data_IF_119102822352
#
_entry.id   IF_119102822352
#
_cell.length_a   1.000
_cell.length_b   1.000
_cell.length_c   1.000
_cell.angle_alpha   90.00
_cell.angle_beta   90.00
_cell.angle_gamma   90.00
#
_symmetry.space_group_name_H-M   'P 1'
#
loop_
_entity.id
_entity.type
_entity.pdbx_description
1 polymer ?
#
# COMPACT_ATOMS: atom_id res chain seq x y z
N UNK A 1 25.65 4.34 -5.15
CA UNK A 1 26.30 5.52 -4.73
C UNK A 1 26.87 6.92 -5.69
N UNK A 2 27.35 6.40 -6.99
CA UNK A 2 28.11 6.97 -7.02
C UNK A 2 27.52 8.27 -8.53
N UNK A 3 26.04 7.57 -8.80
CA UNK A 3 25.17 8.34 -9.36
C UNK A 3 24.48 9.89 -8.43
N UNK A 4 24.20 9.11 -7.06
CA UNK A 4 23.72 9.68 -5.88
C UNK A 4 24.63 10.97 -5.98
N UNK A 5 25.47 10.77 -5.80
CA UNK A 5 26.60 12.42 -5.08
C UNK A 5 26.28 13.10 -6.42
N UNK A 6 26.71 12.72 -7.59
CA UNK A 6 26.40 13.65 -9.19
C UNK A 6 25.40 14.47 -9.23
N UNK A 7 24.18 13.92 -8.60
CA UNK A 7 22.60 14.25 -8.37
C UNK A 7 22.96 15.65 -7.17
N UNK A 8 23.11 15.38 -6.06
CA UNK A 8 23.36 16.00 -4.96
C UNK A 8 24.00 16.98 -5.18
N UNK A 9 25.21 17.23 -5.82
CA UNK A 9 26.38 18.06 -6.18
C UNK A 9 25.81 18.95 -7.16
N UNK A 10 24.87 18.47 -8.33
CA UNK A 10 23.71 19.51 -9.06
C UNK A 10 22.81 20.16 -8.12
N UNK A 11 21.86 19.74 -7.70
CA UNK A 11 21.21 20.45 -6.36
C UNK A 11 21.66 21.57 -5.42
N UNK A 12 23.15 21.24 -5.41
CA UNK A 12 23.66 22.31 -4.64
C UNK A 12 24.00 24.05 -5.66
N UNK A 13 24.10 23.57 -6.89
CA UNK A 13 24.57 24.29 -8.03
C UNK A 13 23.26 25.13 -8.25
N UNK A 14 22.13 24.34 -8.28
CA UNK A 14 20.48 24.64 -9.07
C UNK A 14 19.96 23.63 -8.24
N UNK A 15 19.18 24.78 -6.85
CA UNK A 15 18.21 24.00 -5.80
C UNK A 15 16.82 23.22 -6.83
N UNK A 16 16.68 24.43 -7.57
CA UNK A 16 15.27 24.10 -8.35
C UNK A 16 15.40 22.69 -9.64
N UNK A 17 16.76 22.70 -9.72
CA UNK A 17 16.83 21.90 -11.40
C UNK A 17 15.94 20.21 -11.08
N UNK A 18 14.59 20.59 -11.82
CA UNK A 18 14.14 19.56 -12.48
C UNK A 18 14.65 18.01 -12.59
N UNK A 19 15.36 18.23 -13.66
CA UNK A 19 16.06 17.15 -13.57
C UNK A 19 16.69 16.25 -12.20
N UNK A 20 17.28 16.60 -11.87
CA UNK A 20 18.19 16.35 -10.96
C UNK A 20 17.71 16.05 -9.31
N UNK A 21 16.14 16.53 -8.97
CA UNK A 21 15.40 16.35 -8.27
C UNK A 21 14.16 14.90 -8.49
N UNK A 22 14.03 15.08 -10.11
CA UNK A 22 13.37 13.98 -10.28
C UNK A 22 14.41 12.41 -10.38
N UNK A 23 15.70 12.75 -10.82
CA UNK A 23 16.53 11.27 -11.06
C UNK A 23 16.81 11.19 -9.45
N UNK A 24 17.04 12.17 -9.02
CA UNK A 24 17.46 11.78 -7.21
C UNK A 24 16.40 11.23 -6.79
N UNK A 25 15.04 11.33 -7.24
CA UNK A 25 13.63 10.94 -6.57
C UNK A 25 13.37 8.97 -6.76
N UNK A 26 14.36 8.91 -8.07
CA UNK A 26 13.92 7.82 -8.57
C UNK A 26 15.15 6.90 -8.17
N UNK A 27 15.99 7.64 -7.68
CA UNK A 27 17.96 6.72 -7.62
C UNK A 27 17.02 6.47 -5.82
N UNK A 28 16.61 7.46 -4.66
CA UNK A 28 15.99 6.91 -3.75
C UNK A 28 15.28 6.32 -3.53
N UNK A 29 13.88 6.23 -4.15
CA UNK A 29 13.11 4.80 -4.21
C UNK A 29 13.59 3.69 -4.76
N UNK A 30 14.67 3.55 -5.94
CA UNK A 30 15.58 2.69 -6.05
C UNK A 30 15.85 1.57 -4.41
N UNK A 31 16.84 2.84 -3.72
CA UNK A 31 17.47 2.21 -2.63
C UNK A 31 16.76 1.84 -1.98
N UNK A 32 15.62 1.91 -1.48
CA UNK A 32 14.37 2.07 -1.06
C UNK A 32 14.51 2.73 0.42
N UNK A 33 14.90 4.04 0.31
CA UNK A 33 14.89 5.24 0.86
C UNK A 33 13.59 6.21 -0.15
N UNK A 34 12.34 5.10 0.96
CA UNK A 34 11.03 6.24 0.19
C UNK A 34 10.61 7.56 0.87
N UNK A 35 11.19 7.47 1.84
CA UNK A 35 10.93 8.91 2.60
C UNK A 35 11.88 10.17 2.21
N UNK A 36 12.96 10.03 1.51
CA UNK A 36 13.62 10.68 1.14
C UNK A 36 13.01 10.75 -0.49
N UNK A 37 12.24 9.37 -1.12
CA UNK A 37 12.26 10.19 -2.54
C UNK A 37 10.90 10.16 -2.51
N UNK A 38 10.12 9.90 -1.08
CA UNK A 38 8.50 10.86 -1.20
C UNK A 38 8.81 12.52 -1.56
N UNK A 39 9.53 13.38 -0.30
CA UNK A 39 10.07 14.47 -0.38
C UNK A 39 10.42 15.00 -2.05
N UNK A 40 11.84 14.53 -2.69
CA UNK A 40 12.21 14.38 -3.80
C UNK A 40 10.75 14.58 -4.72
N UNK A 41 9.86 14.05 -5.03
CA UNK A 41 8.30 13.51 -5.63
C UNK A 41 7.64 14.83 -5.24
N UNK A 42 7.60 15.55 -4.47
CA UNK A 42 6.61 16.69 -3.70
C UNK A 42 7.84 17.57 -4.33
N UNK A 43 8.54 18.01 -4.00
CA UNK A 43 9.59 19.30 -4.12
C UNK A 43 9.74 19.20 -5.96
N UNK A 44 9.73 18.37 -7.07
CA UNK A 44 9.42 17.72 -8.46
C UNK A 44 8.35 18.33 -8.78
N UNK A 45 7.22 18.09 -8.11
CA UNK A 45 5.68 18.74 -7.93
C UNK A 45 5.72 20.10 -7.92
N UNK A 46 6.10 21.04 -7.19
CA UNK A 46 6.64 21.85 -6.65
C UNK A 46 7.07 22.76 -8.20
N UNK A 47 8.07 22.60 -8.72
CA UNK A 47 8.69 22.87 -9.85
C UNK A 47 7.80 23.56 -11.08
N UNK A 48 7.86 24.13 -12.03
CA UNK A 48 7.40 24.46 -13.39
C UNK A 48 7.46 23.48 -14.26
N UNK A 49 7.90 22.73 -13.69
CA UNK A 49 7.63 20.93 -14.72
C UNK A 49 6.51 21.02 -15.05
N UNK A 50 5.98 20.49 -16.13
CA UNK A 50 4.82 20.42 -17.05
C UNK A 50 4.64 18.95 -17.83
N UNK A 51 3.28 18.72 -18.05
CA UNK A 51 3.18 17.64 -19.29
C UNK A 51 3.30 16.30 -18.57
N UNK A 52 3.69 14.95 -19.21
CA UNK A 52 3.31 14.22 -18.91
C UNK A 52 4.71 13.57 -17.39
N UNK A 53 5.34 13.59 -17.23
CA UNK A 53 6.69 13.82 -16.15
C UNK A 53 5.91 14.01 -14.93
N UNK A 54 4.92 15.31 -14.52
CA UNK A 54 4.71 15.68 -13.77
C UNK A 54 3.28 14.60 -13.78
N UNK A 55 2.70 13.99 -14.53
CA UNK A 55 1.96 12.68 -14.52
C UNK A 55 2.56 12.02 -13.42
N UNK A 56 3.34 11.21 -14.44
CA UNK A 56 4.46 10.35 -13.86
C UNK A 56 4.81 10.09 -11.99
N UNK A 57 5.44 11.60 -12.02
CA UNK A 57 5.83 11.93 -10.45
C UNK A 57 4.89 11.20 -9.79
N UNK A 58 3.48 12.11 -10.31
CA UNK A 58 2.25 12.17 -9.30
C UNK A 58 2.07 10.78 -9.20
N UNK A 59 1.84 9.92 -10.19
CA UNK A 59 1.21 8.32 -10.13
C UNK A 59 2.91 7.80 -9.23
N UNK A 60 3.98 7.92 -9.11
CA UNK A 60 5.07 7.39 -8.58
C UNK A 60 4.72 7.56 -7.14
N UNK A 61 4.32 8.85 -6.78
CA UNK A 61 4.34 9.65 -5.25
C UNK A 61 3.68 8.60 -4.72
N UNK A 62 2.57 8.30 -5.66
CA UNK A 62 1.16 7.39 -4.48
C UNK A 62 1.89 5.81 -4.33
N UNK A 63 2.14 4.90 -4.86
CA UNK A 63 3.04 4.23 -5.00
C UNK A 63 4.64 4.29 -3.67
N UNK A 64 5.00 5.59 -3.54
CA UNK A 64 6.13 5.40 -2.87
C UNK A 64 5.62 6.25 -1.27
N UNK A 65 4.25 7.07 -1.36
CA UNK A 65 3.80 6.94 0.52
C UNK A 65 3.74 5.90 0.57
N UNK A 66 2.82 4.52 -0.05
CA UNK A 66 2.86 3.66 -0.04
C UNK A 66 3.79 2.24 0.86
N UNK A 67 4.85 2.51 -0.08
CA UNK A 67 6.05 2.21 0.65
C UNK A 67 6.89 2.93 1.71
N UNK A 68 6.67 4.01 2.09
CA UNK A 68 7.20 4.47 3.05
C UNK A 68 6.10 4.34 4.15
N UNK A 69 5.36 4.32 4.59
CA UNK A 69 4.60 4.07 5.27
C UNK A 69 4.72 2.32 5.68
N UNK A 70 4.76 1.32 4.78
CA UNK A 70 5.52 0.70 5.31
C UNK A 70 6.81 0.20 5.68
N UNK A 71 7.56 0.37 5.35
CA UNK A 71 8.93 1.21 6.06
C UNK A 71 8.64 1.55 7.47
N UNK A 72 8.03 2.72 7.37
CA UNK A 72 7.97 2.93 8.79
C UNK A 72 7.44 2.44 9.82
N UNK A 73 6.04 1.21 9.32
CA UNK A 73 6.02 0.10 10.55
C UNK A 73 6.79 -1.06 10.59
N UNK A 74 7.93 -1.18 9.43
CA UNK A 74 8.78 -2.14 9.39
C UNK A 74 9.91 -1.63 10.77
N UNK A 75 10.37 -0.47 10.98
CA UNK A 75 11.15 0.23 11.51
C UNK A 75 10.36 0.06 12.93
N UNK A 76 8.85 0.30 13.25
CA UNK A 76 8.49 0.44 14.57
C UNK A 76 8.31 -1.01 15.10
N UNK A 77 7.79 -2.00 14.32
CA UNK A 77 7.93 -3.36 15.01
C UNK A 77 9.29 -3.59 15.46
N UNK A 78 10.57 -3.75 14.59
CA UNK A 78 11.86 -3.39 14.71
C UNK A 78 12.50 -2.80 16.14
N UNK A 79 11.84 -1.74 16.52
CA UNK A 79 12.28 -1.09 17.69
C UNK A 79 10.83 -0.95 18.97
N UNK A 80 10.27 -1.92 18.37
CA UNK A 80 9.53 -2.43 19.56
C UNK A 80 9.57 -2.05 21.36
N UNK A 81 10.62 -2.06 21.70
CA UNK A 81 11.30 -2.03 23.22
C UNK A 81 11.76 -0.52 23.19
N UNK A 82 12.17 0.40 22.40
CA UNK A 82 12.63 1.77 22.62
C UNK A 82 10.49 2.43 22.27
N UNK A 83 9.94 1.78 22.04
CA UNK A 83 8.12 2.23 21.63
C UNK A 83 7.56 2.20 22.71
N UNK A 84 7.88 1.24 23.77
CA UNK A 84 7.03 0.86 24.74
C UNK A 84 6.26 1.36 25.75
N UNK A 85 7.40 2.68 25.90
CA UNK A 85 7.32 4.19 26.61
C UNK A 85 7.05 5.15 26.11
N UNK A 86 6.51 5.29 24.89
CA UNK A 86 5.53 5.71 24.57
C UNK A 86 4.66 6.40 24.77
N UNK A 87 4.25 7.38 25.23
CA UNK A 87 2.50 7.59 25.18
C UNK A 87 1.73 7.54 23.84
N UNK A 88 0.71 6.91 24.11
CA UNK A 88 -0.08 6.84 22.76
C UNK A 88 -0.49 8.33 22.66
N UNK A 89 -1.14 8.82 21.06
CA UNK A 89 -2.19 10.03 20.87
C UNK A 89 -3.55 9.79 21.19
N UNK A 90 -3.80 10.95 22.32
CA UNK A 90 -5.17 10.90 23.12
C UNK A 90 -6.27 10.97 22.11
N UNK A 91 -7.08 10.94 22.34
CA UNK A 91 -8.17 10.31 21.32
C UNK A 91 -8.45 9.59 20.23
N UNK A 92 -7.13 8.83 19.59
CA UNK A 92 -7.04 7.90 18.77
C UNK A 92 -7.41 6.83 19.03
N UNK A 93 -8.28 6.18 17.83
CA UNK A 93 -8.78 4.70 17.95
C UNK A 93 -8.48 3.97 16.89
N UNK A 94 -7.55 2.71 16.72
CA UNK A 94 -7.54 1.99 15.73
C UNK A 94 -8.77 0.59 15.40
N UNK A 95 -9.15 0.49 14.52
CA UNK A 95 -10.02 -0.40 14.37
C UNK A 95 -9.30 -1.52 13.62
N UNK A 96 -9.34 -2.75 14.28
CA UNK A 96 -8.61 -4.25 13.75
C UNK A 96 -9.62 -4.70 12.66
N UNK A 97 -9.02 -5.34 11.44
CA UNK A 97 -9.93 -6.35 10.82
C UNK A 97 -10.96 -7.23 11.55
N UNK A 98 -11.84 -7.66 11.67
CA UNK A 98 -12.52 -8.65 12.45
C UNK A 98 -12.10 -9.89 12.37
N UNK A 99 -11.82 -10.86 13.34
CA UNK A 99 -12.19 -12.19 12.89
C UNK A 99 -12.91 -12.93 12.84
N UNK A 100 -13.26 -13.94 11.74
CA UNK A 100 -13.89 -14.54 10.95
C UNK A 100 -14.12 -15.93 11.65
N UNK A 101 -15.12 -16.32 11.82
CA UNK A 101 -14.95 -17.72 12.53
C UNK A 101 -16.35 -18.38 12.19
N UNK A 102 -16.86 -17.99 10.92
CA UNK A 102 -17.67 -18.52 10.37
C UNK A 102 -17.40 -19.85 9.26
N UNK A 103 -18.63 -21.11 9.52
CA UNK A 103 -18.14 -22.02 8.31
C UNK A 103 -18.47 -21.83 6.96
N UNK A 104 -19.44 -21.09 6.82
CA UNK A 104 -19.56 -20.07 5.43
C UNK A 104 -18.40 -18.93 4.68
N UNK A 105 -17.71 -19.53 4.11
CA UNK A 105 -16.71 -18.48 3.30
C UNK A 105 -17.20 -17.04 2.54
N UNK A 106 -18.43 -16.92 2.42
CA UNK A 106 -19.06 -16.31 1.27
C UNK A 106 -18.88 -14.78 2.86
N UNK A 107 -19.14 -14.93 4.00
CA UNK A 107 -18.83 -14.08 4.46
C UNK A 107 -17.75 -13.73 5.15
N UNK A 108 -16.52 -14.41 5.05
CA UNK A 108 -15.23 -13.73 4.61
C UNK A 108 -15.14 -12.11 4.68
N UNK A 109 -15.22 -12.05 3.77
CA UNK A 109 -15.54 -10.40 3.72
C UNK A 109 -15.43 -9.59 4.11
N UNK A 110 -16.71 -9.57 5.07
CA UNK A 110 -16.92 -8.91 5.95
C UNK A 110 -16.50 -8.55 7.31
N UNK A 111 -14.97 -9.75 7.68
CA UNK A 111 -13.84 -9.16 8.50
C UNK A 111 -13.69 -7.58 8.34
N UNK A 112 -13.02 -7.15 6.66
CA UNK A 112 -12.81 -6.15 6.20
C UNK A 112 -13.04 -4.97 6.30
N UNK A 113 -14.29 -5.25 5.68
CA UNK A 113 -15.94 -4.28 5.43
C UNK A 113 -16.38 -3.97 6.85
N UNK A 114 -16.64 -4.37 7.58
CA UNK A 114 -17.13 -4.25 8.96
C UNK A 114 -16.34 -3.08 9.89
N UNK A 115 -14.62 -3.67 9.09
CA UNK A 115 -13.60 -2.39 10.01
C UNK A 115 -14.13 -1.20 9.08
N UNK A 116 -13.88 -1.13 8.10
CA UNK A 116 -14.08 -0.26 6.74
C UNK A 116 -15.43 0.76 7.45
N UNK A 117 -16.39 -0.30 7.84
CA UNK A 117 -17.54 1.22 8.02
C UNK A 117 -17.52 1.53 9.09
N UNK A 118 -17.00 0.87 10.52
CA UNK A 118 -16.83 1.07 11.66
C UNK A 118 -16.20 2.50 11.25
N UNK A 119 -14.62 2.68 10.52
CA UNK A 119 -13.77 3.39 10.66
C UNK A 119 -14.38 4.73 9.88
N UNK A 120 -15.43 4.88 9.16
CA UNK A 120 -16.46 5.58 8.40
C UNK A 120 -17.35 6.48 9.84
N UNK A 121 -17.85 5.47 10.51
CA UNK A 121 -18.98 5.87 11.18
C UNK A 121 -18.45 6.69 12.70
N UNK A 122 -17.09 6.11 13.18
CA UNK A 122 -16.28 6.58 14.43
C UNK A 122 -15.50 7.81 13.87
N UNK A 123 -15.28 8.16 12.87
CA UNK A 123 -15.19 9.52 11.87
C UNK A 123 -16.10 10.47 11.80
N UNK A 124 -17.23 10.12 12.21
CA UNK A 124 -18.45 11.08 12.07
C UNK A 124 -18.52 11.75 13.40
N UNK A 125 -17.25 11.26 14.89
CA UNK A 125 -17.28 11.77 15.78
C UNK A 125 -16.02 12.60 16.25
N UNK A 126 -16.50 14.53 16.40
CA UNK A 126 -15.39 15.40 16.02
C UNK A 126 -13.91 14.76 17.34
N UNK A 127 -14.76 13.81 18.78
CA UNK A 127 -13.45 14.18 19.50
C UNK A 127 -12.34 12.34 19.17
N UNK A 128 -13.03 12.21 18.48
CA UNK A 128 -11.87 10.78 18.13
C UNK A 128 -11.25 11.16 16.63
N UNK A 129 -10.04 10.50 16.83
CA UNK A 129 -8.96 10.23 15.50
C UNK A 129 -8.78 9.29 15.03
N UNK A 130 -9.64 8.21 14.07
CA UNK A 130 -9.45 7.03 13.75
C UNK A 130 -8.54 6.77 12.99
N UNK A 131 -7.67 5.72 13.60
CA UNK A 131 -5.96 5.98 12.55
C UNK A 131 -6.16 5.06 11.19
N UNK A 132 -5.20 5.45 9.97
CA UNK A 132 -5.34 5.16 8.49
C UNK A 132 -5.55 3.62 8.92
N UNK A 133 -6.75 3.23 7.99
CA UNK A 133 -6.71 1.15 7.74
C UNK A 133 -5.67 0.93 7.12
N UNK A 134 -4.99 1.58 6.08
CA UNK A 134 -3.63 0.83 5.86
C UNK A 134 -2.49 0.34 6.62
N UNK A 135 -2.41 1.65 7.57
CA UNK A 135 -1.54 1.57 8.34
C UNK A 135 -1.43 0.15 9.78
N UNK A 136 -3.18 0.64 9.86
CA UNK A 136 -3.29 -0.92 10.29
C UNK A 136 -3.21 -2.29 9.95
N UNK A 137 -3.32 -2.41 8.72
CA UNK A 137 -2.97 -4.14 8.29
C UNK A 137 -1.82 -3.74 7.97
N UNK A 138 -0.94 -2.83 7.36
CA UNK A 138 0.83 -3.10 7.18
C UNK A 138 1.38 -3.27 8.35
N UNK A 139 1.00 -3.21 9.61
CA UNK A 139 1.35 -3.56 11.18
C UNK A 139 0.85 -4.73 11.08
N UNK A 140 -0.31 -5.20 11.15
CA UNK A 140 -0.69 -6.63 11.21
C UNK A 140 0.12 -7.58 10.29
N UNK A 141 0.49 -7.09 9.27
CA UNK A 141 1.04 -8.05 8.18
C UNK A 141 2.27 -8.56 8.80
N UNK A 142 3.04 -7.16 9.12
CA UNK A 142 5.02 -7.36 9.51
C UNK A 142 4.71 -7.88 10.94
N UNK A 143 3.93 -8.11 11.85
CA UNK A 143 3.80 -8.66 13.12
C UNK A 143 3.42 -10.14 12.31
N UNK A 144 2.29 -10.06 11.55
CA UNK A 144 2.79 -12.04 11.22
C UNK A 144 3.74 -12.53 10.50
N UNK A 145 4.18 -11.36 9.53
CA UNK A 145 5.53 -11.93 8.84
C UNK A 145 6.89 -12.13 10.21
N UNK A 146 7.34 -11.15 11.04
CA UNK A 146 7.78 -11.47 12.08
C UNK A 146 7.60 -12.57 13.55
N UNK A 147 6.08 -13.16 13.53
CA UNK A 147 6.40 -13.66 14.16
C UNK A 147 5.61 -15.01 13.51
N UNK A 148 5.64 -15.56 11.93
CA UNK A 148 5.98 -16.81 11.56
C UNK A 148 6.99 -17.86 11.75
N UNK A 149 7.78 -17.52 12.55
CA UNK A 149 8.74 -18.61 13.07
C UNK A 149 8.61 -18.22 14.84
N UNK A 150 7.30 -17.52 15.48
CA UNK A 150 7.44 -17.91 16.56
C UNK A 150 5.67 -17.67 17.44
N UNK A 151 5.33 -18.83 18.37
CA UNK A 151 4.00 -19.62 18.35
C UNK A 151 3.37 -18.43 19.33
N UNK A 152 3.34 -17.22 19.31
CA UNK A 152 2.30 -16.42 20.11
C UNK A 152 1.57 -15.28 19.63
N UNK A 153 0.49 -14.95 19.05
CA UNK A 153 0.00 -14.50 18.44
C UNK A 153 -0.09 -12.83 19.04
N UNK A 154 0.33 -11.92 19.00
CA UNK A 154 0.48 -10.66 19.39
C UNK A 154 -1.04 -10.40 19.95
N UNK A 155 -0.68 -9.66 21.52
CA UNK A 155 -2.13 -9.30 22.20
C UNK A 155 -2.10 -8.03 21.36
N UNK A 156 -3.96 -7.85 21.07
CA UNK A 156 -3.94 -6.15 20.92
C UNK A 156 -3.34 -4.77 21.08
N UNK A 157 -3.50 -5.31 22.76
CA UNK A 157 -2.88 -4.06 23.25
C UNK A 157 -1.05 -3.65 22.48
N UNK A 158 -0.44 -4.48 22.40
CA UNK A 158 0.58 -4.27 21.50
C UNK A 158 0.89 -3.76 20.26
N UNK A 159 0.20 -4.09 19.32
CA UNK A 159 -0.07 -3.52 17.91
C UNK A 159 -0.88 -2.23 18.20
N UNK A 160 -1.56 -1.99 19.20
CA UNK A 160 -2.23 -0.73 19.35
C UNK A 160 -1.09 0.28 19.76
N UNK A 161 -0.25 -0.30 20.79
CA UNK A 161 1.41 0.62 21.37
C UNK A 161 2.38 0.87 19.75
N UNK A 162 2.33 -0.14 19.15
CA UNK A 162 2.73 0.31 17.63
C UNK A 162 2.22 0.59 17.00
N UNK A 163 1.03 1.20 17.11
CA UNK A 163 0.40 2.55 16.39
C UNK A 163 0.34 3.39 17.13
N UNK A 164 0.60 3.96 18.09
CA UNK A 164 0.41 5.00 18.72
C UNK A 164 -1.00 5.29 19.53
N UNK A 165 -1.96 3.95 19.25
CA UNK A 165 -3.19 4.55 19.15
C UNK A 165 -3.64 4.39 20.89
N UNK A 166 -4.52 5.19 21.12
CA UNK A 166 -4.64 5.15 22.44
C UNK A 166 -5.62 3.96 22.99
N UNK A 167 -6.61 4.00 21.92
CA UNK A 167 -7.63 2.77 22.11
C UNK A 167 -7.47 1.75 20.77
N UNK A 168 -8.26 0.35 20.68
CA UNK A 168 -8.16 -0.47 19.74
C UNK A 168 -9.50 -0.74 20.02
N UNK A 169 -10.08 -0.81 18.62
CA UNK A 169 -10.92 -1.56 18.96
C UNK A 169 -11.26 -3.34 17.94
N UNK A 170 -11.28 -4.21 18.31
CA UNK A 170 -11.29 -5.61 17.95
C UNK A 170 -12.36 -6.27 18.19
N UNK A 171 -12.72 -7.28 17.31
CA UNK A 171 -13.64 -8.42 17.33
C UNK A 171 -13.43 -9.13 16.33
N UNK A 172 -14.92 -9.79 16.15
CA UNK A 172 -15.31 -11.00 15.84
C UNK A 172 -16.58 -11.12 15.14
N UNK A 173 -16.74 -12.16 13.98
CA UNK A 173 -17.91 -12.83 12.99
C UNK A 173 -18.22 -13.43 13.11
N UNK A 174 -19.09 -14.41 14.14
CA UNK A 174 -19.36 -15.50 14.13
C UNK A 174 -20.51 -15.79 12.94
N UNK A 175 -20.46 -16.87 12.39
CA UNK A 175 -22.05 -17.24 11.64
C UNK A 175 -22.59 -18.64 11.77
N UNK A 176 -23.78 -19.03 11.81
CA UNK A 176 -24.55 -20.74 12.35
C UNK A 176 -25.32 -19.96 11.13
N UNK A 177 -25.45 -21.63 10.16
CA UNK A 177 -26.58 -21.24 9.13
C UNK A 177 -26.64 -19.65 8.65
N UNK A 178 -27.44 -18.95 8.65
CA UNK A 178 -28.12 -17.88 8.09
C UNK A 178 -27.64 -16.38 8.69
N UNK A 179 -27.48 -16.69 10.15
CA UNK A 179 -27.50 -15.88 11.11
C UNK A 179 -26.02 -15.45 11.18
N UNK A 180 -25.58 -14.17 11.80
CA UNK A 180 -24.48 -13.57 11.58
C UNK A 180 -24.21 -12.79 13.23
N UNK A 181 -23.68 -13.48 13.59
CA UNK A 181 -22.98 -12.23 15.40
C UNK A 181 -21.92 -11.72 15.21
N UNK A 182 -21.72 -10.44 15.64
CA UNK A 182 -20.39 -9.70 15.71
C UNK A 182 -20.41 -9.46 17.14
N UNK A 183 -19.36 -9.50 17.53
CA UNK A 183 -19.09 -9.20 19.03
C UNK A 183 -17.63 -8.65 18.82
N UNK A 184 -17.53 -7.13 19.71
CA UNK A 184 -16.37 -6.33 19.50
C UNK A 184 -16.51 -5.88 21.21
N UNK A 185 -15.27 -5.07 21.33
CA UNK A 185 -14.78 -4.99 22.63
C UNK A 185 -13.65 -3.48 22.25
N UNK A 186 -13.21 -2.43 23.09
CA UNK A 186 -12.36 -1.67 22.90
C UNK A 186 -11.43 -2.21 23.98
N UNK A 187 -9.87 -1.97 23.58
CA UNK A 187 -8.66 -2.09 24.60
C UNK A 187 -8.18 -1.15 24.62
N UNK A 188 -7.58 -0.45 25.68
CA UNK A 188 -6.71 0.91 26.05
C UNK A 188 -5.48 0.19 25.77
N UNK A 189 -4.33 0.71 24.90
CA UNK A 189 -3.50 0.05 24.46
C UNK A 189 -2.16 0.31 26.03
N UNK A 190 -2.20 1.30 26.75
CA UNK A 190 -1.63 1.50 27.71
C UNK A 190 -1.80 0.29 28.71
N UNK A 191 -2.72 -0.23 29.35
CA UNK A 191 -3.15 -0.66 30.46
C UNK A 191 -2.95 -2.31 30.14
N UNK A 192 -3.62 -2.64 28.25
CA UNK A 192 -4.10 -3.90 27.93
C UNK A 192 -5.92 -3.86 28.49
N UNK A 193 -6.83 -3.03 29.35
CA UNK A 193 -8.39 -3.17 30.34
C UNK A 193 -8.77 -3.26 28.75
N UNK A 194 -9.67 -4.19 28.82
CA UNK A 194 -11.17 -4.39 28.01
C UNK A 194 -12.00 -3.50 28.54
N UNK A 195 -12.78 -2.44 27.89
CA UNK A 195 -14.08 -2.23 27.92
C UNK A 195 -15.28 -3.35 27.70
N UNK A 196 -16.29 -2.84 27.96
CA UNK A 196 -17.72 -3.67 28.27
C UNK A 196 -17.72 -4.41 26.37
N UNK A 197 -17.85 -5.68 26.42
CA UNK A 197 -18.26 -6.47 25.41
C UNK A 197 -19.39 -5.56 24.65
N UNK A 198 -19.53 -5.27 23.23
CA UNK A 198 -20.59 -5.16 22.24
C UNK A 198 -21.00 -6.18 21.68
N UNK A 199 -22.14 -6.61 21.59
CA UNK A 199 -22.52 -8.03 20.78
C UNK A 199 -23.83 -7.35 20.21
N UNK A 200 -24.55 -7.68 18.91
CA UNK A 200 -25.39 -8.45 17.77
C UNK A 200 -25.61 -9.41 17.19
N UNK A 201 -26.74 -9.93 16.94
CA UNK A 201 -26.69 -10.86 16.46
C UNK A 201 -28.13 -11.27 15.97
N UNK A 202 -27.89 -11.67 14.57
CA UNK A 202 -29.41 -11.53 13.38
C UNK A 202 -29.12 -12.30 11.92
N UNK A 203 -29.87 -13.10 11.54
CA UNK A 203 -30.22 -12.82 10.06
C UNK A 203 -29.22 -12.00 8.95
N UNK A 204 -28.46 -12.59 8.69
CA UNK A 204 -27.60 -12.21 7.40
C UNK A 204 -28.17 -10.42 6.72
N UNK A 205 -29.52 -10.28 6.52
CA UNK A 205 -30.20 -9.97 6.08
C UNK A 205 -30.07 -8.44 6.87
N UNK A 206 -30.36 -8.40 8.11
CA UNK A 206 -30.23 -7.18 8.66
C UNK A 206 -28.52 -6.75 9.40
N UNK A 207 -27.78 -7.34 8.64
CA UNK A 207 -26.43 -7.01 9.13
C UNK A 207 -25.95 -5.53 8.91
N UNK A 208 -26.40 -5.03 8.24
CA UNK A 208 -26.07 -3.19 8.15
C UNK A 208 -27.12 -3.01 9.32
N UNK A 209 -27.97 -3.53 9.85
CA UNK A 209 -28.63 -2.69 11.19
C UNK A 209 -27.63 -2.85 11.76
N UNK A 210 -27.34 -4.38 12.47
CA UNK A 210 -26.12 -4.70 13.01
C UNK A 210 -25.17 -3.48 13.64
N UNK A 211 -24.46 -3.48 12.21
CA UNK A 211 -23.20 -2.61 11.68
C UNK A 211 -23.03 -1.33 13.00
N UNK A 212 -24.33 -0.64 12.85
CA UNK A 212 -24.78 0.72 13.47
C UNK A 212 -25.41 0.43 15.02
N UNK A 213 -25.65 -0.54 15.40
CA UNK A 213 -26.10 -0.85 16.67
C UNK A 213 -24.17 -0.85 17.71
N UNK A 214 -23.48 -1.46 16.34
CA UNK A 214 -22.17 -1.96 16.98
C UNK A 214 -21.36 -0.98 16.96
N UNK A 215 -21.61 -0.03 16.07
CA UNK A 215 -20.85 1.52 15.86
C UNK A 215 -21.60 2.40 16.90
N UNK A 216 -22.25 2.50 17.86
CA UNK A 216 -23.03 3.07 18.63
C UNK A 216 -22.66 2.24 19.92
N UNK A 217 -22.98 1.06 20.40
CA UNK A 217 -22.31 0.19 21.40
C UNK A 217 -20.78 0.80 21.12
N UNK A 218 -20.13 0.54 20.82
CA UNK A 218 -19.00 0.72 20.78
C UNK A 218 -18.48 2.50 21.31
N UNK A 219 -18.93 3.20 20.81
CA UNK A 219 -18.99 4.80 21.09
C UNK A 219 -19.11 5.27 22.63
N UNK A 220 -20.73 4.17 23.03
CA UNK A 220 -20.75 3.96 24.54
C UNK A 220 -20.03 3.84 25.43
N UNK A 221 -19.16 2.65 24.92
CA UNK A 221 -18.14 1.70 25.95
C UNK A 221 -16.55 2.74 25.91
N UNK A 222 -16.12 3.32 24.62
CA UNK A 222 -15.46 4.41 24.79
C UNK A 222 -15.75 6.02 25.56
N UNK A 223 -16.88 5.66 26.41
CA UNK A 223 -17.18 6.47 26.91
C UNK A 223 -17.82 8.08 26.28
N UNK A 224 -18.23 7.92 25.33
CA UNK A 224 -18.41 8.95 24.21
C UNK A 224 -19.62 9.17 24.44
N UNK A 225 -20.34 10.19 25.00
CA UNK A 225 -21.85 10.75 24.17
C UNK A 225 -21.94 11.71 23.14
N UNK A 226 -22.84 10.79 22.49
CA UNK A 226 -23.22 11.34 21.18
C UNK A 226 -23.97 12.62 21.20
N UNK A 227 -23.71 13.61 20.50
CA UNK A 227 -24.30 14.95 20.30
C UNK A 227 -25.86 14.02 19.00
N UNK A 228 -26.91 14.76 19.36
CA UNK A 228 -27.97 14.34 18.00
C UNK A 228 -27.47 14.28 16.54
N UNK A 229 -26.62 15.71 16.36
CA UNK A 229 -26.21 15.49 15.22
C UNK A 229 -25.32 14.95 14.61
N UNK A 230 -24.32 14.22 15.62
CA UNK A 230 -23.23 13.21 15.38
C UNK A 230 -23.79 11.60 15.01
N UNK A 231 -25.32 11.68 15.87
CA UNK A 231 -25.63 10.32 15.70
C UNK A 231 -26.45 10.24 14.35
N UNK A 232 -27.34 11.42 14.13
CA UNK A 232 -27.78 11.57 12.29
C UNK A 232 -26.80 11.16 11.66
N UNK A 233 -25.52 12.04 11.44
CA UNK A 233 -24.56 11.56 10.62
C UNK A 233 -24.40 9.81 10.42
N UNK A 234 -23.74 9.40 11.38
CA UNK A 234 -23.43 8.07 11.56
C UNK A 234 -25.05 6.94 11.16
N UNK A 235 -26.30 7.55 11.56
CA UNK A 235 -27.44 6.78 11.07
C UNK A 235 -27.61 6.99 9.71
N UNK A 236 -27.44 8.21 8.78
CA UNK A 236 -27.60 8.64 7.34
C UNK A 236 -26.14 8.08 6.62
N UNK A 237 -25.00 7.77 7.01
CA UNK A 237 -23.98 7.02 6.50
C UNK A 237 -24.30 5.22 6.21
N UNK A 238 -25.10 5.15 5.88
CA UNK A 238 -26.02 3.45 5.26
C UNK A 238 -25.85 3.17 4.07
N UNK A 239 -24.60 1.93 3.79
CA UNK A 239 -24.98 1.21 2.72
C UNK A 239 -26.41 0.32 2.50
N UNK A 240 -26.82 -0.12 1.72
CA UNK A 240 -28.20 -0.22 1.09
C UNK A 240 -28.10 -1.69 1.11
N UNK A 241 -27.28 -2.55 0.74
CA UNK A 241 -27.07 -3.83 -0.42
C UNK A 241 -25.60 -4.43 0.57
N UNK A 242 -26.09 -5.15 1.10
CA UNK A 242 -25.18 -6.62 1.60
C UNK A 242 -24.71 -7.46 0.89
N UNK A 243 -24.68 -7.71 -0.60
CA UNK A 243 -23.36 -7.91 -1.72
C UNK A 243 -22.89 -6.42 -2.07
N UNK A 244 -23.20 -5.88 -2.18
CA UNK A 244 -22.04 -4.82 -2.29
C UNK A 244 -21.28 -4.57 -1.38
N UNK A 245 -21.50 -4.75 0.17
CA UNK A 245 -20.59 -4.82 0.83
C UNK A 245 -19.43 -5.97 0.99
N UNK A 246 -19.82 -7.07 0.78
CA UNK A 246 -19.38 -8.02 0.34
C UNK A 246 -18.34 -7.94 -0.56
N UNK A 247 -18.84 -7.42 -2.06
CA UNK A 247 -17.80 -7.24 -3.03
C UNK A 247 -16.65 -5.88 -2.35
N UNK A 248 -17.28 -4.82 -1.45
CA UNK A 248 -16.43 -4.39 -1.28
C UNK A 248 -15.46 -4.73 -0.58
N UNK A 249 -15.38 -5.34 0.53
CA UNK A 249 -14.34 -6.25 1.58
C UNK A 249 -13.87 -7.54 1.04
N UNK A 250 -14.11 -7.76 -0.46
CA UNK A 250 -13.09 -8.39 -1.38
C UNK A 250 -12.31 -7.62 -2.03
N UNK A 251 -13.11 -6.39 -2.39
CA UNK A 251 -11.89 -5.31 -2.74
C UNK A 251 -10.99 -4.59 -1.90
N UNK A 252 -10.99 -4.98 -0.34
CA UNK A 252 -10.14 -4.43 0.57
C UNK A 252 -9.06 -5.43 0.52
N UNK A 253 -9.68 -7.03 0.29
CA UNK A 253 -9.05 -7.91 0.38
C UNK A 253 -7.76 -7.95 -0.47
N UNK A 254 -8.06 -7.53 -1.85
CA UNK A 254 -7.35 -7.29 -2.72
C UNK A 254 -6.23 -6.48 -3.11
N UNK A 255 -6.94 -5.55 -2.44
CA UNK A 255 -5.95 -3.98 -1.80
C UNK A 255 -4.85 -4.46 -0.91
N UNK A 256 -5.21 -5.13 -0.09
CA UNK A 256 -4.16 -5.32 1.08
C UNK A 256 -2.94 -6.36 0.68
N UNK A 257 -3.50 -7.15 -0.16
CA UNK A 257 -2.47 -8.25 -1.02
C UNK A 257 -2.03 -7.08 -2.19
N UNK A 258 -2.24 -6.10 -2.29
CA UNK A 258 -1.29 -5.19 -3.97
C UNK A 258 -1.91 -6.11 -4.80
N UNK A 259 -2.99 -6.83 -4.96
CA UNK A 259 -3.86 -7.16 -6.18
C UNK A 259 -4.76 -6.01 -6.56
N UNK A 260 -4.29 -4.58 -7.05
CA UNK A 260 -5.07 -3.20 -7.03
C UNK A 260 -5.82 -3.12 -8.19
N UNK A 261 -5.60 -3.88 -9.64
CA UNK A 261 -6.54 -4.45 -10.18
C UNK A 261 -7.74 -5.20 -10.23
N UNK A 262 -7.56 -6.00 -9.44
CA UNK A 262 -8.56 -6.83 -8.92
C UNK A 262 -8.95 -6.11 -7.87
N UNK A 263 -8.95 -5.32 -6.94
CA UNK A 263 -9.31 -4.63 -5.77
C UNK A 263 -10.20 -3.07 -6.56
N UNK A 264 -9.90 -3.05 -7.76
CA UNK A 264 -10.60 -2.04 -8.20
C UNK A 264 -12.12 -2.45 -9.37
N UNK A 265 -11.83 -3.81 -9.62
CA UNK A 265 -13.03 -4.37 -10.00
C UNK A 265 -14.06 -5.05 -9.31
N UNK A 266 -13.75 -5.31 -8.02
CA UNK A 266 -14.55 -5.46 -6.59
C UNK A 266 -15.52 -3.96 -6.47
N UNK A 267 -14.66 -3.49 -5.98
CA UNK A 267 -15.05 -2.30 -5.76
C UNK A 267 -15.67 -1.49 -6.86
N UNK A 268 -15.53 -1.78 -8.16
CA UNK A 268 -16.94 -1.17 -9.42
C UNK A 268 -17.59 -2.10 -9.08
N UNK A 269 -17.66 -2.87 -8.70
CA UNK A 269 -18.81 -4.31 -8.62
C UNK A 269 -19.64 -4.27 -7.35
N UNK A 270 -19.21 -3.52 -6.11
CA UNK A 270 -19.60 -2.75 -4.94
C UNK A 270 -20.30 -1.55 -5.22
N UNK A 271 -20.29 -0.29 -6.03
CA UNK A 271 -20.32 0.81 -6.91
C UNK A 271 -21.57 0.37 -7.89
N UNK A 272 -21.18 -0.33 -8.38
CA UNK A 272 -22.80 -0.72 -9.36
C UNK A 272 -24.05 -1.87 -8.35
N UNK A 273 -24.04 -2.36 -7.17
CA UNK A 273 -24.71 -2.86 -6.53
C UNK A 273 -25.55 -1.80 -5.82
N UNK A 274 -24.88 -0.96 -5.17
CA UNK A 274 -25.24 0.50 -4.48
C UNK A 274 -24.41 1.55 -4.93
N UNK A 275 -25.66 2.55 -5.40
CA UNK A 275 -24.35 3.62 -5.95
C UNK A 275 -24.16 4.56 -5.22
N UNK A 276 -25.16 4.44 -3.90
CA UNK A 276 -25.37 5.66 -2.96
C UNK A 276 -23.83 5.12 -1.85
N UNK A 277 -23.26 3.74 -2.12
CA UNK A 277 -21.83 3.55 -0.98
C UNK A 277 -21.02 4.23 -1.90
N UNK A 278 -20.79 5.42 -1.29
CA UNK A 278 -19.55 6.58 -1.66
C UNK A 278 -18.33 6.22 -1.51
N UNK A 279 -18.35 5.23 -0.28
CA UNK A 279 -16.66 4.71 -0.22
C UNK A 279 -16.31 3.67 -0.89
N UNK A 280 -17.39 2.86 -1.50
CA UNK A 280 -16.98 2.12 -2.89
C UNK A 280 -16.00 2.61 -4.12
N UNK A 281 -16.86 4.08 -5.06
CA UNK A 281 -16.29 4.70 -5.63
C UNK A 281 -15.12 5.56 -5.14
N UNK A 282 -14.82 5.84 -4.01
CA UNK A 282 -13.54 6.48 -3.75
C UNK A 282 -12.62 5.34 -3.78
N UNK A 283 -12.48 4.19 -3.47
CA UNK A 283 -11.67 3.20 -3.08
C UNK A 283 -11.22 2.37 -4.53
N UNK A 284 -12.43 2.74 -5.04
CA UNK A 284 -12.21 2.09 -6.94
C UNK A 284 -11.30 3.23 -7.74
N UNK A 285 -11.28 4.20 -7.32
CA UNK A 285 -10.39 5.33 -7.93
C UNK A 285 -9.31 5.38 -7.21
N UNK A 286 -9.09 5.14 -5.65
CA UNK A 286 -7.69 5.01 -5.12
C UNK A 286 -7.23 3.51 -5.76
N UNK A 287 -7.38 2.57 -5.76
CA UNK A 287 -7.10 1.05 -6.50
C UNK A 287 -6.55 1.29 -8.05
N UNK A 288 -7.55 2.31 -9.00
CA UNK A 288 -6.85 2.44 -10.27
C UNK A 288 -5.67 3.30 -10.09
N UNK A 289 -5.36 4.25 -9.39
CA UNK A 289 -4.19 4.75 -9.35
C UNK A 289 -2.70 4.03 -8.87
N UNK A 290 -3.18 3.65 -8.05
CA UNK A 290 -2.37 2.30 -7.31
C UNK A 290 -2.04 1.65 -8.72
N UNK A 291 -2.90 0.69 -9.18
CA UNK A 291 -2.57 0.27 -10.45
C UNK A 291 -1.94 0.69 -11.22
N UNK A 292 -2.40 1.80 -11.58
CA UNK A 292 -1.18 2.82 -12.61
C UNK A 292 -0.09 2.89 -12.30
N UNK A 293 0.31 3.40 -10.71
CA UNK A 293 1.44 3.71 -10.70
C UNK A 293 2.32 2.48 -10.09
N UNK A 294 1.85 1.18 -9.89
CA UNK A 294 2.23 -0.08 -10.30
C UNK A 294 2.77 -0.37 -11.38
N UNK A 295 2.63 -0.09 -12.39
CA UNK A 295 2.74 -0.53 -13.77
C UNK A 295 3.77 0.02 -14.36
N UNK A 296 4.49 1.36 -14.36
CA UNK A 296 5.45 1.66 -14.40
C UNK A 296 6.57 1.43 -13.99
N UNK A 297 8.08 0.81 -14.42
CA UNK A 297 9.40 0.35 -13.68
C UNK A 297 10.18 1.68 -13.89
N UNK A 298 11.16 1.81 -12.45
CA UNK A 298 12.23 3.00 -12.78
C UNK A 298 12.52 3.20 -13.90
N UNK A 299 13.17 2.18 -14.41
CA UNK A 299 13.56 2.22 -16.10
C UNK A 299 12.79 3.18 -16.71
N UNK A 300 11.50 2.62 -17.15
CA UNK A 300 10.57 3.22 -17.83
C UNK A 300 9.94 4.68 -17.44
N UNK A 301 10.24 5.09 -16.72
CA UNK A 301 10.09 6.20 -15.89
C UNK A 301 11.40 7.37 -16.43
N UNK A 302 12.88 6.90 -16.21
CA UNK A 302 13.77 7.41 -16.44
C UNK A 302 14.22 7.61 -18.08
N UNK A 303 13.82 6.48 -19.01
CA UNK A 303 14.02 6.75 -20.00
C UNK A 303 12.99 7.70 -20.53
N UNK A 304 12.00 7.75 -20.18
CA UNK A 304 10.67 8.78 -20.68
C UNK A 304 11.34 10.16 -19.98
N UNK A 305 12.04 10.05 -18.47
CA UNK A 305 12.82 11.49 -18.66
C UNK A 305 13.85 12.20 -19.61
N UNK A 306 14.49 11.14 -19.72
CA UNK A 306 15.93 11.49 -20.24
C UNK A 306 15.27 11.83 -21.89
N UNK A 307 14.37 11.73 -22.37
CA UNK A 307 13.78 12.36 -23.83
C UNK A 307 13.64 13.89 -23.84
N UNK A 308 12.45 14.15 -21.95
CA UNK A 308 11.70 15.36 -22.00
C UNK A 308 12.62 16.58 -21.44
N UNK A 309 13.29 15.86 -20.95
CA UNK A 309 14.64 16.63 -19.51
C UNK A 309 15.77 16.96 -20.93
N UNK A 310 15.83 16.58 -22.03
CA UNK A 310 17.14 16.57 -22.48
C UNK A 310 18.37 18.01 -22.83
N UNK A 311 19.20 17.90 -22.62
CA UNK A 311 20.35 18.66 -22.01
C UNK A 311 20.67 19.02 -21.02
N UNK A 312 20.99 17.89 -19.71
CA UNK A 312 21.74 18.25 -18.48
C UNK A 312 22.82 17.19 -18.73
N UNK A 313 24.09 17.93 -18.53
CA UNK A 313 25.29 16.76 -18.56
C UNK A 313 25.32 16.07 -17.09
N UNK A 314 24.64 16.35 -16.34
CA UNK A 314 24.61 15.18 -15.10
C UNK A 314 23.56 14.34 -14.86
N UNK A 315 22.66 14.46 -16.19
CA UNK A 315 21.08 13.27 -16.38
C UNK A 315 22.46 12.34 -17.18
N UNK A 316 22.46 12.74 -18.25
CA UNK A 316 23.64 11.87 -19.29
C UNK A 316 24.50 11.33 -18.62
N UNK A 317 25.43 11.88 -17.43
CA UNK A 317 26.29 11.12 -16.79
C UNK A 317 25.66 10.17 -15.75
N UNK A 318 24.23 10.64 -15.36
CA UNK A 318 23.68 9.55 -14.55
C UNK A 318 23.14 8.23 -15.51
N UNK A 319 22.57 8.64 -16.36
CA UNK A 319 22.05 7.51 -17.43
C UNK A 319 22.98 6.48 -17.78
N UNK A 320 24.87 7.28 -18.13
CA UNK A 320 25.70 6.34 -18.41
C UNK A 320 26.27 5.28 -17.60
N UNK A 321 26.21 5.91 -15.93
CA UNK A 321 26.46 4.99 -14.72
C UNK A 321 25.54 4.35 -14.34
N UNK A 322 24.26 4.72 -14.65
CA UNK A 322 23.30 3.48 -14.16
C UNK A 322 23.03 2.65 -15.79
N UNK A 323 22.90 2.74 -16.89
CA UNK A 323 22.98 1.96 -18.38
C UNK A 323 23.77 1.84 -18.96
N UNK A 324 25.08 1.93 -18.67
CA UNK A 324 26.13 2.02 -19.68
C UNK A 324 27.03 0.28 -19.98
N UNK A 325 26.04 -0.32 -20.14
CA UNK A 325 26.37 -1.59 -21.07
C UNK A 325 26.14 -1.44 -21.80
N UNK A 326 25.86 -0.63 -23.08
CA UNK A 326 24.94 -0.32 -24.41
C UNK A 326 26.78 -0.50 -25.40
N UNK A 327 27.87 -0.33 -24.72
CA UNK A 327 28.96 -0.26 -25.59
C UNK A 327 29.50 -1.03 -26.19
N UNK A 328 29.39 -2.14 -25.84
CA UNK A 328 29.89 -3.44 -26.77
C UNK A 328 29.08 -3.73 -27.87
N UNK A 329 28.60 -3.79 -28.36
CA UNK A 329 27.82 -2.86 -29.49
C UNK A 329 28.07 -2.34 -30.39
N UNK A 330 29.66 -1.35 -30.07
CA UNK A 330 30.53 -0.55 -31.31
C UNK A 330 31.79 -1.78 -31.25
N UNK A 331 31.87 -2.56 -31.33
CA UNK A 331 32.79 -3.24 -31.63
C UNK A 331 32.11 -4.52 -32.81
N UNK A 332 31.34 -4.59 -32.84
CA UNK A 332 30.47 -5.47 -34.16
C UNK A 332 29.14 -4.91 -35.15
N UNK A 333 29.33 -4.07 -36.01
CA UNK A 333 28.17 -3.51 -36.48
C UNK A 333 26.90 -4.96 -37.33
N UNK A 334 26.18 -4.71 -36.44
CA UNK A 334 24.72 -5.88 -37.26
C UNK A 334 23.93 -4.85 -37.49
N UNK A 335 23.10 -5.13 -38.57
CA UNK A 335 22.40 -4.20 -39.11
C UNK A 335 20.92 -4.33 -38.46
N UNK A 336 20.13 -2.76 -39.07
CA UNK A 336 18.84 -2.66 -38.28
C UNK A 336 17.92 -3.59 -37.83
N UNK A 337 17.54 -3.40 -36.93
CA UNK A 337 15.89 -4.44 -36.44
C UNK A 337 16.58 -5.57 -35.17
N UNK A 338 16.86 -5.11 -33.92
CA UNK A 338 16.44 -6.08 -33.42
C UNK A 338 16.31 -5.26 -31.92
N UNK A 339 15.12 -5.72 -31.11
CA UNK A 339 15.09 -4.89 -29.78
C UNK A 339 16.21 -5.87 -28.56
N UNK A 340 16.98 -5.60 -27.85
CA UNK A 340 17.87 -6.77 -27.37
C UNK A 340 17.45 -6.71 -25.75
N UNK A 341 16.16 -5.58 -25.28
CA UNK A 341 15.83 -6.18 -23.89
C UNK A 341 15.20 -7.27 -23.97
N UNK A 342 14.41 -8.07 -24.60
CA UNK A 342 13.88 -9.62 -24.18
C UNK A 342 15.25 -10.52 -23.60
N UNK A 343 16.50 -10.50 -24.80
CA UNK A 343 17.28 -11.09 -24.48
C UNK A 343 18.18 -10.83 -23.02
N UNK A 344 18.28 -9.68 -22.71
CA UNK A 344 18.69 -9.31 -21.45
C UNK A 344 18.07 -10.00 -19.88
N UNK A 345 17.03 -10.52 -19.86
CA UNK A 345 15.83 -10.60 -18.96
C UNK A 345 16.01 -11.94 -18.73
N UNK A 346 16.36 -13.13 -19.75
CA UNK A 346 16.04 -14.24 -19.30
C UNK A 346 14.57 -15.39 -19.62
N UNK A 347 14.16 -14.83 -20.23
CA UNK A 347 12.92 -15.06 -21.21
C UNK A 347 13.11 -15.52 -22.70
N UNK A 348 13.99 -16.54 -22.64
CA UNK A 348 13.61 -17.80 -23.72
C UNK A 348 13.15 -19.42 -22.65
N UNK A 349 11.90 -19.38 -23.02
CA UNK A 349 11.80 -21.28 -23.21
C UNK A 349 12.38 -22.17 -24.30
N UNK A 350 13.70 -22.65 -23.92
CA UNK A 350 14.20 -23.56 -24.52
C UNK A 350 13.07 -24.53 -25.34
N UNK A 351 12.88 -24.32 -26.48
CA UNK A 351 11.96 -25.63 -27.05
C UNK A 351 12.80 -25.78 -28.06
N UNK A 352 13.90 -26.85 -28.38
CA UNK A 352 14.08 -28.26 -29.79
C UNK A 352 15.23 -27.25 -30.33
N UNK A 353 16.65 -28.38 -30.41
CA UNK A 353 17.18 -28.78 -31.53
C UNK A 353 18.01 -27.64 -32.57
N UNK A 354 19.46 -28.53 -31.92
CA UNK A 354 20.48 -28.40 -33.16
C UNK A 354 20.82 -27.32 -33.86
N UNK A 355 22.48 -27.65 -33.78
CA UNK A 355 23.47 -26.98 -34.61
C UNK A 355 24.59 -26.74 -34.20
N UNK A 356 25.56 -27.85 -34.17
CA UNK A 356 27.21 -28.04 -33.93
C UNK A 356 27.62 -27.05 -35.03
N UNK A 357 28.22 -25.49 -34.82
CA UNK A 357 29.73 -25.37 -35.39
C UNK A 357 30.88 -25.73 -34.70
N UNK A 358 31.43 -26.92 -34.97
CA UNK A 358 32.80 -26.77 -34.66
C UNK A 358 34.27 -26.09 -35.28
N UNK A 359 34.71 -25.65 -34.87
CA UNK A 359 35.48 -24.50 -34.88
C UNK A 359 37.00 -25.25 -35.20
N UNK A 360 37.43 -25.48 -35.80
CA UNK A 360 39.29 -26.13 -35.23
C UNK A 360 40.84 -24.67 -35.89
N UNK A 361 41.10 -24.86 -34.70
CA UNK A 361 42.42 -23.60 -34.97
C UNK A 361 43.74 -24.67 -35.57
N UNK A 362 44.58 -24.25 -36.31
CA UNK A 362 45.83 -24.30 -36.87
C UNK A 362 46.73 -24.13 -36.28
N UNK A 363 47.80 -24.89 -35.64
CA UNK A 363 48.69 -24.59 -34.51
C UNK A 363 49.95 -23.98 -35.81
N UNK A 364 50.68 -22.58 -35.51
CA UNK A 364 51.71 -22.30 -35.76
C UNK A 364 53.27 -23.44 -35.10
N UNK A 365 53.79 -23.40 -36.78
CA UNK A 365 55.11 -23.76 -36.27
C UNK A 365 56.01 -23.29 -35.34
N UNK A 366 56.96 -24.17 -34.27
CA UNK A 366 58.34 -23.57 -34.41
C UNK A 366 59.24 -24.92 -34.21
N UNK A 367 60.12 -23.96 -35.04
CA UNK A 367 61.07 -25.31 -35.74
C UNK A 367 62.48 -25.64 -34.85
N UNK A 368 63.19 -27.10 -35.45
CA UNK A 368 63.97 -27.25 -35.74
C UNK A 368 64.23 -28.13 -36.92
#
# INVERSE_FOLDING_TARGET
TEARAVLEEARTVDPENAGAIYYLGLTTEDQGDFGEAERLYEAFLETSASGDLRGDIADRLVRVRRMALIADVRESVAQEQALTNRPPTEGTVAVFPFRYSGSNEMYRPLSRALAELLVVDLDQVDRITVLERFRVQALLDEIALAEAGLVDPATGSRSGRLLGAEQIVQGEIGAIGDNLATTALVVATTTGVAGEQVRTEDEAERFLDMEKELAIGLLESMGVVLTVAERERIDQNRVANLQALLAFGSGLEALDLGNFEQARVEFDRASSLDPAFGPALQRSQEARQQARASQMSIEQAATRAGRELGNNPAVDEWLALRYGFSEIETLAPLGPERDPIPEVLGGETIGGMAGLLRIIFPRPGGGQ
#
